data_IF_956546668550
#
_entry.id   IF_956546668550
#
_cell.length_a   1.000
_cell.length_b   1.000
_cell.length_c   1.000
_cell.angle_alpha   90.00
_cell.angle_beta   90.00
_cell.angle_gamma   90.00
#
_symmetry.space_group_name_H-M   'P 1'
#
loop_
_entity.id
_entity.type
_entity.pdbx_description
1 polymer ?
#
# COMPACT_ATOMS: atom_id res chain seq x y z
N UNK A 1 -8.55 10.40 17.14
CA UNK A 1 -7.84 11.11 16.72
C UNK A 1 -7.27 11.94 17.73
N UNK A 2 -5.70 12.58 17.13
CA UNK A 2 -4.90 13.40 18.05
C UNK A 2 -5.95 14.70 18.04
N UNK A 3 -5.84 15.56 19.50
CA UNK A 3 -6.19 16.70 19.81
C UNK A 3 -6.08 17.57 18.62
N UNK A 4 -7.00 18.60 18.22
CA UNK A 4 -6.82 19.79 17.19
C UNK A 4 -6.34 19.62 15.90
N UNK A 5 -6.73 18.03 15.36
CA UNK A 5 -6.65 17.34 14.24
C UNK A 5 -5.21 17.70 13.53
N UNK A 6 -4.24 17.51 14.29
CA UNK A 6 -2.79 16.94 13.78
C UNK A 6 -2.83 15.90 13.38
N UNK A 7 -1.65 15.29 12.61
CA UNK A 7 -1.12 13.99 11.96
C UNK A 7 -0.56 13.75 12.90
N UNK A 8 0.59 14.18 13.50
CA UNK A 8 1.16 13.20 15.00
C UNK A 8 1.84 14.82 15.60
N UNK A 9 3.03 14.11 16.23
CA UNK A 9 4.06 15.20 16.96
C UNK A 9 5.37 14.63 16.38
N UNK A 10 6.22 15.74 16.82
CA UNK A 10 7.69 15.11 16.69
C UNK A 10 8.45 15.98 17.63
N UNK A 11 9.23 14.65 18.62
CA UNK A 11 9.94 15.48 19.98
C UNK A 11 11.37 15.32 18.96
N UNK A 12 11.78 16.32 19.67
CA UNK A 12 13.24 16.80 19.06
C UNK A 12 14.27 16.95 20.29
N UNK A 13 15.66 16.28 20.80
CA UNK A 13 16.24 16.18 21.42
C UNK A 13 16.59 17.70 21.74
N UNK A 14 16.68 18.08 23.05
CA UNK A 14 16.90 20.27 23.07
C UNK A 14 18.26 20.43 22.60
N UNK A 15 18.95 19.51 23.37
CA UNK A 15 20.45 20.02 23.01
C UNK A 15 21.31 19.13 21.71
N UNK A 16 21.05 18.70 20.97
CA UNK A 16 21.03 18.22 19.50
C UNK A 16 21.66 18.85 18.32
N UNK A 17 22.47 19.35 18.34
CA UNK A 17 23.11 19.44 17.05
C UNK A 17 21.86 19.57 15.50
N UNK A 18 21.88 20.51 14.99
CA UNK A 18 21.76 20.33 13.52
C UNK A 18 22.28 19.02 12.75
N UNK A 19 21.87 18.01 11.83
CA UNK A 19 22.56 17.15 10.84
C UNK A 19 21.48 16.75 10.12
N UNK A 20 22.22 17.15 8.34
CA UNK A 20 21.49 16.34 7.49
C UNK A 20 21.82 14.68 7.60
N UNK A 21 20.61 14.58 7.03
CA UNK A 21 20.18 12.94 6.85
C UNK A 21 19.60 12.11 7.82
N UNK A 22 20.02 10.81 7.95
CA UNK A 22 18.55 10.32 8.65
C UNK A 22 19.14 10.13 10.37
N UNK A 23 18.19 10.58 11.32
CA UNK A 23 19.07 10.96 12.94
C UNK A 23 17.52 10.40 13.75
N UNK A 24 18.35 9.90 14.78
CA UNK A 24 17.60 9.61 16.02
C UNK A 24 17.52 10.90 16.83
N UNK A 25 17.99 11.81 16.66
CA UNK A 25 17.74 12.91 17.68
C UNK A 25 16.23 13.54 17.54
N UNK A 26 15.35 13.41 16.51
CA UNK A 26 13.94 13.83 16.19
C UNK A 26 13.11 12.45 15.51
N UNK A 27 12.11 12.58 16.53
CA UNK A 27 11.36 11.18 16.95
C UNK A 27 9.74 11.50 16.33
N UNK A 28 9.17 10.34 15.58
CA UNK A 28 7.99 11.31 14.78
C UNK A 28 7.10 9.77 15.51
N UNK A 29 5.51 10.64 16.17
CA UNK A 29 4.97 10.08 16.47
C UNK A 29 3.38 9.69 15.70
N UNK A 30 3.08 9.15 14.90
CA UNK A 30 1.78 9.41 14.02
C UNK A 30 0.84 8.10 14.69
N UNK A 31 -0.40 9.43 14.89
CA UNK A 31 -1.77 8.08 14.85
C UNK A 31 -1.95 7.34 13.61
N UNK A 32 -2.49 6.04 13.79
CA UNK A 32 -2.95 5.02 12.47
C UNK A 32 -4.23 4.73 13.30
N UNK A 33 -5.21 3.82 12.24
CA UNK A 33 -6.38 3.32 12.13
C UNK A 33 -6.27 1.79 11.76
N UNK A 34 -6.43 0.61 12.19
CA UNK A 34 -6.52 -0.58 12.03
C UNK A 34 -8.00 -0.85 11.56
N UNK A 35 -8.35 -1.51 10.68
CA UNK A 35 -9.08 -1.95 9.55
C UNK A 35 -9.15 -3.35 8.87
N UNK A 36 -10.21 -4.24 9.10
CA UNK A 36 -10.63 -5.33 8.46
C UNK A 36 -10.98 -5.79 7.41
N UNK A 37 -10.34 -6.33 6.71
CA UNK A 37 -11.32 -6.17 4.99
C UNK A 37 -11.07 -7.80 4.36
N UNK A 38 -12.01 -7.78 3.34
CA UNK A 38 -11.62 -9.26 2.77
C UNK A 38 -10.79 -9.29 1.49
N UNK A 39 -10.25 -10.12 1.31
CA UNK A 39 -9.10 -10.33 0.27
C UNK A 39 -10.16 -10.87 -0.86
N UNK A 40 -10.15 -10.25 -1.85
CA UNK A 40 -10.29 -10.29 -3.07
C UNK A 40 -9.36 -11.09 -4.47
N UNK A 41 -8.14 -10.45 -4.14
CA UNK A 41 -7.22 -11.04 -5.04
C UNK A 41 -6.12 -10.65 -4.70
N UNK A 42 -4.66 -11.06 -5.51
CA UNK A 42 -3.46 -10.42 -5.19
C UNK A 42 -3.01 -9.82 -6.87
N UNK A 43 -2.38 -9.04 -6.92
CA UNK A 43 -2.58 -8.22 -8.27
C UNK A 43 -0.40 -8.34 -8.29
N UNK A 44 0.13 -8.88 -9.09
CA UNK A 44 1.78 -9.13 -9.19
C UNK A 44 2.55 -8.42 -11.10
N UNK A 45 3.05 -7.78 -10.52
CA UNK A 45 4.33 -7.48 -11.84
C UNK A 45 5.33 -8.25 -11.33
N UNK A 46 6.38 -8.80 -11.92
CA UNK A 46 7.88 -8.78 -11.92
C UNK A 46 8.54 -7.43 -11.25
N UNK A 47 9.00 -7.58 -10.62
CA UNK A 47 9.92 -6.57 -10.07
C UNK A 47 9.21 -5.44 -9.54
N UNK A 48 8.10 -5.44 -9.46
CA UNK A 48 7.02 -4.23 -8.82
C UNK A 48 6.85 -5.01 -7.32
N UNK A 49 5.98 -4.04 -6.24
CA UNK A 49 5.88 -5.26 -5.02
C UNK A 49 4.72 -5.62 -5.15
N UNK A 50 3.59 -6.58 -4.04
CA UNK A 50 2.67 -7.07 -4.74
C UNK A 50 1.37 -6.44 -3.86
N UNK A 51 0.23 -6.33 -4.56
CA UNK A 51 -0.91 -5.08 -4.00
C UNK A 51 -1.95 -6.50 -3.91
N UNK A 52 -2.27 -6.07 -2.49
CA UNK A 52 -3.69 -6.79 -2.13
C UNK A 52 -5.09 -6.09 -2.94
N UNK A 53 -6.00 -6.50 -3.40
CA UNK A 53 -7.11 -5.99 -3.80
C UNK A 53 -8.21 -6.41 -2.23
N UNK A 54 -9.02 -5.34 -1.89
CA UNK A 54 -9.30 -5.21 -0.76
C UNK A 54 -10.96 -5.11 -1.05
N UNK A 55 -11.53 -5.62 0.13
CA UNK A 55 -13.39 -5.32 0.15
C UNK A 55 -13.80 -5.17 1.05
N UNK A 56 -14.79 -4.42 1.31
CA UNK A 56 -15.53 -4.82 2.17
C UNK A 56 -16.64 -6.26 3.10
N UNK A 57 -15.97 -6.37 4.10
CA UNK A 57 -16.62 -7.93 4.70
C UNK A 57 -18.05 -7.74 4.50
N UNK A 58 -18.33 -9.01 4.00
CA UNK A 58 -19.97 -9.33 3.68
C UNK A 58 -20.61 -8.81 2.80
N UNK A 59 -20.15 -7.80 1.98
CA UNK A 59 -21.02 -7.42 1.50
C UNK A 59 -20.06 -7.33 -0.16
N UNK A 60 -18.83 -7.52 -0.16
CA UNK A 60 -17.48 -8.06 -1.32
C UNK A 60 -17.52 -6.84 -2.06
N UNK A 61 -17.88 -5.47 -1.37
CA UNK A 61 -17.81 -4.31 -2.50
C UNK A 61 -16.68 -4.05 -2.13
N UNK A 62 -15.35 -3.75 -3.22
CA UNK A 62 -14.01 -3.60 -3.63
C UNK A 62 -13.94 -1.93 -2.98
N UNK A 63 -12.90 -2.22 -2.24
CA UNK A 63 -12.19 -0.24 -1.19
C UNK A 63 -11.12 0.31 -1.48
N UNK A 64 -10.34 -0.56 -2.64
CA UNK A 64 -9.27 -0.42 -2.64
C UNK A 64 -8.24 -1.55 -2.98
N UNK A 65 -6.52 -0.58 -3.23
CA UNK A 65 -5.76 -1.75 -3.03
C UNK A 65 -5.03 -1.60 -1.99
N UNK A 66 -4.21 -2.39 -1.39
CA UNK A 66 -3.22 -2.25 -0.24
C UNK A 66 -1.73 -2.65 -1.06
N UNK A 67 -0.63 -2.09 -0.26
CA UNK A 67 0.72 -3.12 -0.92
C UNK A 67 1.04 -3.95 0.46
N UNK A 68 1.35 -4.88 0.33
CA UNK A 68 1.42 -6.02 0.87
C UNK A 68 2.98 -5.87 1.35
N UNK A 69 3.25 -5.17 2.37
CA UNK A 69 4.86 -5.14 2.56
C UNK A 69 4.85 -6.22 4.01
N UNK A 70 4.82 -7.46 3.69
CA UNK A 70 4.83 -8.96 4.40
C UNK A 70 6.64 -9.55 3.98
N UNK A 71 6.97 -9.65 5.15
CA UNK A 71 8.65 -10.68 5.08
C UNK A 71 8.08 -11.94 3.88
N UNK A 72 8.80 -12.38 3.67
CA UNK A 72 9.17 -13.58 2.70
C UNK A 72 8.72 -14.94 2.78
N UNK A 73 8.49 -15.61 4.24
CA UNK A 73 7.50 -16.45 4.50
C UNK A 73 5.65 -16.09 4.60
N UNK A 74 5.87 -15.36 5.29
CA UNK A 74 4.30 -14.64 5.63
C UNK A 74 4.16 -14.79 3.82
N UNK A 75 4.40 -14.05 3.23
CA UNK A 75 4.07 -14.05 1.46
C UNK A 75 3.89 -15.24 0.62
N UNK A 76 4.97 -16.32 1.00
CA UNK A 76 4.46 -17.34 0.83
C UNK A 76 3.21 -18.19 1.32
N UNK A 77 3.10 -18.36 2.78
CA UNK A 77 1.81 -18.31 3.42
C UNK A 77 0.71 -17.86 2.52
N UNK A 78 0.79 -16.82 2.47
CA UNK A 78 -0.07 -15.94 1.92
C UNK A 78 -0.49 -16.35 0.68
N UNK A 79 0.55 -16.86 -0.28
CA UNK A 79 0.69 -16.96 -1.83
C UNK A 79 -0.33 -18.14 -1.60
N UNK A 80 -0.28 -19.65 -0.73
CA UNK A 80 -0.52 -20.77 -0.62
C UNK A 80 -2.04 -20.60 -0.46
N UNK A 81 -2.68 -19.78 0.68
CA UNK A 81 -3.67 -19.89 1.11
C UNK A 81 -4.72 -19.12 -0.80
N UNK A 82 -4.22 -17.87 -1.43
CA UNK A 82 -4.74 -17.23 -1.94
C UNK A 82 -4.76 -18.41 -3.19
N UNK A 83 -4.36 -18.80 -3.40
CA UNK A 83 -4.15 -19.93 -4.72
C UNK A 83 -5.12 -21.41 -3.98
N UNK A 84 -5.42 -21.70 -3.09
CA UNK A 84 -6.40 -22.79 -2.46
C UNK A 84 -7.55 -21.85 -2.28
N UNK A 85 -7.63 -20.41 -2.56
CA UNK A 85 -9.46 -20.08 -2.33
C UNK A 85 -9.35 -19.19 -4.30
N UNK A 86 -8.57 -19.81 -4.79
CA UNK A 86 -8.95 -18.67 -6.02
C UNK A 86 -10.33 -19.00 -6.67
N UNK A 87 -11.21 -17.92 -7.24
CA UNK A 87 -12.25 -17.48 -7.52
C UNK A 87 -12.23 -16.58 -8.74
N UNK A 88 -13.33 -16.46 -9.42
CA UNK A 88 -13.68 -15.56 -10.73
C UNK A 88 -12.98 -14.19 -10.20
N UNK A 89 -12.82 -13.23 -10.86
CA UNK A 89 -12.52 -11.95 -10.52
C UNK A 89 -13.94 -11.08 -10.42
N UNK A 90 -13.76 -10.25 -8.96
CA UNK A 90 -15.13 -9.32 -8.77
C UNK A 90 -15.50 -8.51 -10.06
N UNK A 91 -16.64 -8.31 -10.42
CA UNK A 91 -17.05 -7.23 -11.77
C UNK A 91 -16.59 -5.78 -11.46
N UNK A 92 -16.57 -5.70 -10.12
CA UNK A 92 -16.50 -4.47 -10.10
C UNK A 92 -14.67 -3.72 -9.99
N UNK A 93 -14.06 -4.96 -10.24
CA UNK A 93 -12.58 -4.77 -10.47
C UNK A 93 -12.18 -4.35 -12.14
N UNK A 94 -12.29 -3.49 -12.76
CA UNK A 94 -12.09 -3.24 -13.80
C UNK A 94 -9.78 -2.95 -13.37
N UNK A 95 -9.55 -3.82 -14.16
CA UNK A 95 -8.23 -4.18 -13.83
C UNK A 95 -7.70 -2.55 -15.02
N UNK A 96 -7.22 -1.54 -14.61
CA UNK A 96 -6.74 -0.47 -14.68
C UNK A 96 -5.58 -0.76 -15.90
N UNK A 97 -5.68 -1.26 -16.95
CA UNK A 97 -5.13 -1.18 -17.97
C UNK A 97 -5.44 -0.31 -19.05
N UNK A 98 -5.35 0.92 -18.49
CA UNK A 98 -4.73 2.21 -18.83
C UNK A 98 -3.53 2.43 -19.90
N UNK A 99 -3.41 1.62 -21.46
CA UNK A 99 -1.84 1.97 -21.95
C UNK A 99 -1.86 2.70 -22.36
N UNK A 100 -1.11 3.84 -21.54
CA UNK A 100 -0.99 5.18 -22.08
C UNK A 100 -0.01 5.03 -23.30
N UNK A 101 -0.15 4.84 -24.16
CA UNK A 101 0.29 4.75 -25.80
C UNK A 101 1.32 6.53 -25.76
N UNK A 102 2.38 6.15 -25.48
CA UNK A 102 3.34 7.45 -25.45
C UNK A 102 3.92 7.40 -26.91
N UNK A 103 3.01 7.44 -27.90
CA UNK A 103 3.65 8.05 -29.26
C UNK A 103 4.13 9.70 -29.23
N UNK A 104 5.75 9.39 -28.84
CA UNK A 104 6.49 10.37 -28.97
C UNK A 104 6.85 10.13 -30.44
N UNK A 105 5.98 11.68 -31.32
CA UNK A 105 6.79 11.77 -32.67
C UNK A 105 8.11 12.94 -32.02
N UNK A 106 8.52 12.44 -33.60
CA UNK A 106 10.04 12.93 -33.40
C UNK A 106 10.32 14.85 -33.41
N UNK A 107 11.35 15.43 -32.42
CA UNK A 107 11.64 16.15 -31.73
C UNK A 107 12.26 16.62 -33.27
N UNK A 108 11.59 18.39 -33.85
CA UNK A 108 12.71 19.02 -34.60
C UNK A 108 14.25 19.80 -34.29
N UNK A 109 14.69 19.22 -35.67
CA UNK A 109 16.59 20.32 -35.35
C UNK A 109 16.24 21.13 -34.45
#
# INVERSE_FOLDING_TARGET
MLPAGLEGMVSKRRDSKYRSGPTTNWLKTKSFTESEFELLGVERERGKPAFALMAEPGTRKYVGSAFVSVNREIRERLWKRVQEHAGPPPRTCQSGRQRSGSSRGPKPA
#
